data_IF_996784223164
#
_entry.id   IF_996784223164
#
_cell.length_a   1.000
_cell.length_b   1.000
_cell.length_c   1.000
_cell.angle_alpha   90.00
_cell.angle_beta   90.00
_cell.angle_gamma   90.00
#
_symmetry.space_group_name_H-M   'P 1'
#
loop_
_entity.id
_entity.type
_entity.pdbx_description
1 polymer ?
#
# COMPACT_ATOMS: atom_id res chain seq x y z
N UNK A 1 0.25 35.23 -25.81
CA UNK A 1 0.13 34.22 -26.71
C UNK A 1 1.09 33.45 -26.75
N UNK A 2 1.95 33.47 -27.21
CA UNK A 2 2.97 32.41 -26.83
C UNK A 2 3.73 32.00 -26.25
N UNK A 3 3.68 32.40 -25.04
CA UNK A 3 3.65 31.29 -23.85
C UNK A 3 2.67 30.74 -22.87
N UNK A 4 1.12 30.92 -23.63
CA UNK A 4 0.14 30.19 -23.22
C UNK A 4 0.36 28.99 -23.57
N UNK A 5 0.92 28.98 -25.22
CA UNK A 5 0.29 27.77 -26.14
C UNK A 5 1.35 26.83 -25.61
N UNK A 6 2.64 27.45 -25.29
CA UNK A 6 3.65 26.01 -25.05
C UNK A 6 3.56 25.42 -23.58
N UNK A 7 2.68 26.69 -22.83
CA UNK A 7 2.42 25.77 -21.52
C UNK A 7 1.01 24.81 -21.56
N UNK A 8 0.24 25.27 -22.74
CA UNK A 8 -0.73 24.11 -22.93
C UNK A 8 -0.29 22.94 -23.69
N UNK A 9 0.59 23.13 -24.74
CA UNK A 9 1.39 22.01 -24.75
C UNK A 9 2.21 20.95 -24.24
N UNK A 10 2.98 21.65 -23.70
CA UNK A 10 3.42 20.91 -22.00
C UNK A 10 2.45 19.76 -21.14
N UNK A 11 1.74 20.40 -20.60
CA UNK A 11 0.43 20.09 -20.03
C UNK A 11 -0.06 18.79 -21.06
N UNK A 12 -0.92 18.73 -22.33
CA UNK A 12 -0.84 17.64 -23.12
C UNK A 12 -0.11 17.04 -23.13
N UNK A 13 1.41 16.84 -23.62
CA UNK A 13 2.44 15.83 -23.76
C UNK A 13 2.80 15.24 -21.99
N UNK A 14 2.57 15.40 -21.64
CA UNK A 14 2.43 15.07 -19.83
C UNK A 14 1.24 14.46 -19.51
N UNK A 15 0.46 14.53 -19.87
CA UNK A 15 -1.48 13.84 -19.83
C UNK A 15 -0.97 12.89 -20.96
N UNK A 16 -0.33 13.31 -22.21
CA UNK A 16 -0.75 11.87 -22.89
C UNK A 16 0.15 10.64 -21.93
N UNK A 17 1.79 11.76 -21.83
CA UNK A 17 2.64 10.67 -21.37
C UNK A 17 1.67 9.79 -19.57
N UNK A 18 1.47 10.13 -19.15
CA UNK A 18 0.70 9.58 -18.06
C UNK A 18 -0.55 8.84 -18.08
N UNK A 19 -1.38 9.00 -19.44
CA UNK A 19 -2.47 7.85 -20.08
C UNK A 19 -1.71 6.47 -20.78
N UNK A 20 0.00 6.88 -20.75
CA UNK A 20 0.52 5.74 -21.66
C UNK A 20 0.76 4.81 -20.92
N UNK A 21 1.72 5.30 -19.87
CA UNK A 21 2.45 4.85 -18.78
C UNK A 21 1.47 3.86 -18.14
N UNK A 22 0.11 4.61 -17.57
CA UNK A 22 -1.24 3.52 -17.24
C UNK A 22 -1.85 2.54 -17.98
N UNK A 23 -1.79 2.46 -19.21
CA UNK A 23 -2.41 1.86 -20.11
C UNK A 23 -0.98 0.39 -20.16
N UNK A 24 0.05 0.79 -20.12
CA UNK A 24 1.05 0.15 -20.19
C UNK A 24 1.13 -0.91 -18.85
N UNK A 25 0.59 -0.10 -17.95
CA UNK A 25 1.03 -0.96 -16.62
C UNK A 25 -0.27 -1.99 -16.11
N UNK A 26 -1.43 -1.29 -16.70
CA UNK A 26 -2.64 -2.29 -16.70
C UNK A 26 -2.24 -3.50 -17.85
N UNK A 27 -1.92 -3.34 -19.07
CA UNK A 27 -1.65 -4.62 -19.56
C UNK A 27 -0.49 -5.01 -19.35
N UNK A 28 0.64 -5.01 -18.83
CA UNK A 28 1.83 -5.74 -17.75
C UNK A 28 0.92 -6.20 -16.91
N UNK A 29 0.27 -5.58 -16.08
CA UNK A 29 -0.32 -6.81 -15.03
C UNK A 29 -1.57 -7.50 -15.49
N UNK A 30 -2.03 -7.01 -16.66
CA UNK A 30 -3.21 -8.59 -17.17
C UNK A 30 -2.14 -9.59 -17.97
N UNK A 31 -1.25 -9.28 -17.84
CA UNK A 31 0.12 -10.03 -19.20
C UNK A 31 0.99 -11.15 -18.22
N UNK A 32 1.25 -10.39 -17.04
CA UNK A 32 1.36 -11.11 -15.50
C UNK A 32 0.74 -11.87 -14.82
N UNK A 33 -0.50 -11.46 -14.63
CA UNK A 33 -1.54 -11.83 -14.03
C UNK A 33 -2.38 -12.71 -14.76
N UNK A 34 -1.61 -13.74 -15.71
CA UNK A 34 -2.92 -14.28 -16.28
C UNK A 34 -3.69 -15.71 -15.08
N UNK A 35 -4.58 -15.38 -14.03
CA UNK A 35 -5.17 -15.61 -13.09
C UNK A 35 -6.55 -15.83 -13.59
N UNK A 36 -7.21 -17.20 -12.85
CA UNK A 36 -8.31 -17.16 -12.91
C UNK A 36 -8.92 -16.82 -12.43
N UNK A 37 -9.82 -15.58 -11.90
CA UNK A 37 -10.35 -14.85 -10.82
C UNK A 37 -12.00 -15.57 -10.84
N UNK A 38 -11.96 -16.28 -10.28
CA UNK A 38 -13.56 -17.04 -9.84
C UNK A 38 -14.77 -15.89 -9.34
N UNK A 39 -14.15 -15.05 -8.56
CA UNK A 39 -14.93 -14.39 -7.55
C UNK A 39 -14.66 -12.73 -7.77
N UNK A 40 -15.35 -11.94 -8.14
CA UNK A 40 -15.19 -10.53 -8.07
C UNK A 40 -16.71 -10.08 -7.01
N UNK A 41 -15.74 -9.07 -5.82
CA UNK A 41 -16.85 -8.84 -5.00
C UNK A 41 -16.44 -7.25 -4.84
N UNK A 42 -17.60 -6.11 -4.97
CA UNK A 42 -17.08 -4.73 -4.59
C UNK A 42 -17.79 -4.34 -3.13
N UNK A 43 -16.53 -3.78 -2.85
CA UNK A 43 -16.40 -2.44 -1.56
C UNK A 43 -16.61 -1.58 -1.43
N UNK A 44 -17.90 -0.56 -0.87
CA UNK A 44 -18.15 0.61 -0.96
C UNK A 44 -18.82 1.50 0.29
N UNK A 45 -18.43 1.94 0.37
CA UNK A 45 -19.42 2.94 1.67
C UNK A 45 -20.44 3.59 0.86
N UNK A 46 -20.71 3.86 0.00
CA UNK A 46 -21.76 4.76 -0.59
C UNK A 46 -22.63 3.69 -1.90
N UNK A 47 -23.77 4.11 -1.95
CA UNK A 47 -24.98 3.14 -3.00
C UNK A 47 -24.89 1.68 -2.58
N UNK A 48 -25.25 0.70 -3.92
CA UNK A 48 -25.18 -0.59 -4.00
C UNK A 48 -24.00 -1.13 -4.02
N UNK A 49 -23.31 -1.51 -3.08
CA UNK A 49 -21.60 -2.41 -3.44
C UNK A 49 -21.94 -4.01 -1.92
N UNK A 50 -21.10 -5.00 -2.44
CA UNK A 50 -21.55 -6.46 -2.05
C UNK A 50 -21.12 -5.62 -0.38
N UNK A 51 -20.05 -5.48 -0.15
CA UNK A 51 -19.98 -5.31 0.84
C UNK A 51 -19.46 -3.54 1.32
N UNK A 52 -19.86 -3.08 2.77
CA UNK A 52 -19.61 -1.46 3.49
C UNK A 52 -18.10 -1.77 3.56
N UNK A 53 -17.61 -2.63 4.13
CA UNK A 53 -16.07 -2.26 5.07
C UNK A 53 -15.07 -3.57 4.21
N UNK A 54 -13.79 -2.75 4.29
CA UNK A 54 -12.82 -4.57 3.74
C UNK A 54 -12.58 -5.28 4.31
N UNK A 55 -12.84 -5.19 5.81
CA UNK A 55 -12.86 -6.74 6.74
C UNK A 55 -14.15 -7.71 6.78
N UNK A 56 -15.22 -7.19 6.33
CA UNK A 56 -16.39 -8.10 6.36
C UNK A 56 -16.31 -8.90 4.22
N UNK A 57 -15.38 -8.32 3.51
CA UNK A 57 -15.55 -9.03 2.50
C UNK A 57 -14.31 -9.78 2.64
N UNK A 58 -13.11 -9.85 3.37
CA UNK A 58 -12.54 -10.49 3.40
C UNK A 58 -13.20 -11.61 4.50
N UNK A 59 -13.83 -11.37 5.54
CA UNK A 59 -14.47 -12.55 6.33
C UNK A 59 -15.69 -12.94 5.38
N UNK A 60 -15.85 -13.16 4.18
CA UNK A 60 -16.42 -13.41 3.16
C UNK A 60 -16.03 -14.95 2.38
N UNK A 61 -14.61 -14.79 2.41
CA UNK A 61 -13.96 -15.52 1.96
C UNK A 61 -14.22 -16.90 2.60
N UNK A 62 -14.17 -17.74 1.87
CA UNK A 62 -13.79 -19.42 2.34
C UNK A 62 -12.50 -19.65 3.24
N UNK A 63 -12.77 -20.03 4.17
CA UNK A 63 -11.32 -20.59 5.10
C UNK A 63 -10.51 -21.86 3.95
N UNK A 64 -9.35 -21.56 3.92
CA UNK A 64 -8.58 -22.35 2.64
C UNK A 64 -9.21 -21.94 1.35
N UNK A 65 -9.17 -21.19 1.20
CA UNK A 65 -9.26 -20.66 -0.36
C UNK A 65 -8.48 -21.00 -1.21
N UNK A 66 -8.74 -21.78 -2.37
CA UNK A 66 -7.30 -21.94 -3.29
C UNK A 66 -7.76 -21.41 -4.63
N UNK A 67 -8.97 -20.33 -4.80
CA UNK A 67 -8.87 -19.78 -6.29
C UNK A 67 -8.73 -18.46 -5.86
N UNK A 68 -8.82 -17.08 -7.13
CA UNK A 68 -8.17 -16.00 -7.10
C UNK A 68 -9.89 -15.39 -6.37
N UNK A 69 -9.92 -14.48 -5.88
CA UNK A 69 -10.90 -13.72 -5.47
C UNK A 69 -10.31 -12.54 -5.74
N UNK A 70 -11.22 -11.31 -6.29
CA UNK A 70 -11.36 -10.21 -6.51
C UNK A 70 -11.89 -8.91 -5.26
N UNK A 71 -11.51 -8.45 -4.41
CA UNK A 71 -11.94 -6.98 -4.44
C UNK A 71 -12.07 -5.77 -4.75
N UNK A 72 -12.87 -5.55 -5.21
CA UNK A 72 -12.58 -4.29 -6.05
C UNK A 72 -12.91 -2.92 -5.30
N UNK A 73 -12.15 -2.16 -4.90
CA UNK A 73 -12.61 -1.15 -3.85
C UNK A 73 -13.39 0.43 -4.48
N UNK A 74 -14.56 0.60 -4.24
CA UNK A 74 -14.85 1.75 -4.40
C UNK A 74 -13.48 2.89 -4.21
N UNK A 75 -14.04 4.75 -4.73
CA UNK A 75 -13.32 5.57 -3.83
C UNK A 75 -13.74 6.14 -2.81
N UNK A 76 -13.07 5.90 -1.79
CA UNK A 76 -13.47 6.34 -0.39
C UNK A 76 -12.37 6.24 0.45
N UNK A 77 -12.54 6.65 1.99
CA UNK A 77 -11.14 6.50 2.95
C UNK A 77 -11.93 5.53 4.02
N UNK A 78 -11.19 4.14 3.88
CA UNK A 78 -12.00 3.41 4.84
C UNK A 78 -11.07 3.25 5.92
N UNK A 79 -11.66 3.94 7.09
CA UNK A 79 -10.93 3.85 8.32
C UNK A 79 -10.92 2.64 9.28
N UNK A 80 -10.20 1.82 8.75
CA UNK A 80 -10.73 0.62 9.21
C UNK A 80 -9.28 -0.36 9.61
N UNK A 81 -9.47 -1.07 10.68
CA UNK A 81 -8.31 -2.47 11.31
C UNK A 81 -8.65 -3.25 10.60
N UNK A 82 -7.73 -3.97 9.57
CA UNK A 82 -7.57 -4.91 8.64
C UNK A 82 -6.84 -5.79 9.18
N UNK A 83 -6.99 -7.47 8.71
CA UNK A 83 -6.28 -8.24 9.28
C UNK A 83 -6.97 -9.37 8.09
N UNK A 84 -5.93 -9.75 7.54
CA UNK A 84 -6.08 -10.75 6.39
C UNK A 84 -5.37 -12.07 6.80
N UNK A 85 -6.04 -13.09 7.16
CA UNK A 85 -5.73 -13.94 7.52
C UNK A 85 -4.86 -15.17 6.77
N UNK A 86 -4.07 -15.73 7.66
CA UNK A 86 -3.34 -16.77 6.81
C UNK A 86 -3.67 -17.69 5.59
N UNK A 87 -5.13 -18.30 6.43
CA UNK A 87 -6.44 -19.29 6.03
C UNK A 87 -6.77 -18.35 4.35
N UNK A 88 -6.99 -17.53 4.43
CA UNK A 88 -7.41 -16.46 3.02
C UNK A 88 -6.83 -16.21 2.28
N UNK A 89 -5.90 -16.82 1.33
CA UNK A 89 -5.34 -16.80 0.44
C UNK A 89 -5.88 -16.23 -1.00
N UNK A 90 -4.87 -15.91 -2.03
CA UNK A 90 -5.25 -15.70 -3.04
C UNK A 90 -6.11 -14.27 -3.69
N UNK A 91 -5.73 -13.73 -2.45
CA UNK A 91 -6.95 -12.38 -3.03
C UNK A 91 -6.07 -11.13 -3.81
N UNK A 92 -6.71 -10.25 -4.74
CA UNK A 92 -6.69 -9.52 -5.22
C UNK A 92 -7.28 -8.30 -4.79
N UNK A 93 -6.92 -7.09 -4.34
CA UNK A 93 -7.40 -5.93 -3.66
C UNK A 93 -7.11 -5.24 -4.38
N UNK A 94 -8.02 -4.18 -5.10
CA UNK A 94 -7.49 -3.24 -6.57
C UNK A 94 -8.46 -1.98 -5.76
N UNK A 95 -7.95 -1.30 -6.02
CA UNK A 95 -8.28 0.28 -6.31
C UNK A 95 -8.59 0.46 -7.74
N UNK A 96 -9.40 2.16 -8.37
CA UNK A 96 -9.45 2.10 -9.81
C UNK A 96 -8.18 3.01 -10.09
N UNK A 97 -7.66 4.02 -8.91
CA UNK A 97 -6.60 5.07 -8.80
C UNK A 97 -5.95 4.30 -7.47
N UNK A 98 -4.33 4.94 -7.08
CA UNK A 98 -4.10 5.33 -5.66
C UNK A 98 -4.68 5.96 -4.75
N UNK A 99 -4.45 7.14 -5.36
CA UNK A 99 -5.40 8.70 -4.67
C UNK A 99 -6.41 8.21 -4.69
N UNK A 100 -6.98 7.45 -4.82
CA UNK A 100 -8.77 7.60 -4.36
C UNK A 100 -9.27 6.21 -3.60
N UNK A 101 -8.58 5.43 -3.30
CA UNK A 101 -8.74 4.32 -2.53
C UNK A 101 -7.29 4.28 -0.92
N UNK A 102 -8.25 5.27 -0.05
CA UNK A 102 -7.31 4.91 1.33
C UNK A 102 -7.84 4.76 2.55
N UNK A 103 -6.92 3.15 2.84
CA UNK A 103 -7.16 2.37 3.85
C UNK A 103 -6.41 3.37 4.88
N UNK A 104 -6.89 3.61 5.88
CA UNK A 104 -6.20 4.17 7.03
C UNK A 104 -6.84 3.63 8.46
N UNK A 105 -6.09 4.29 9.45
CA UNK A 105 -5.97 3.95 10.84
C UNK A 105 -4.78 5.01 11.57
N UNK A 106 -5.85 4.95 13.05
CA UNK A 106 -4.35 5.48 13.97
C UNK A 106 -3.88 4.82 15.41
N UNK A 107 -2.92 3.98 15.09
CA UNK A 107 -2.20 2.94 15.86
C UNK A 107 -1.04 3.08 15.84
N UNK A 108 -0.71 3.07 17.18
CA UNK A 108 0.99 2.73 16.96
C UNK A 108 1.51 2.65 19.01
N UNK A 109 2.57 1.62 18.98
CA UNK A 109 3.58 1.30 19.42
C UNK A 109 3.86 -0.33 19.51
N UNK A 110 3.60 -0.83 18.97
CA UNK A 110 3.61 -2.13 18.40
C UNK A 110 4.30 -2.29 17.25
N UNK A 111 5.27 -2.71 17.17
CA UNK A 111 6.10 -2.71 15.59
C UNK A 111 5.94 -3.43 14.43
N UNK A 112 5.00 -4.99 14.94
CA UNK A 112 4.43 -6.07 14.85
C UNK A 112 2.61 -6.12 14.76
N UNK A 113 2.23 -5.36 14.94
CA UNK A 113 0.71 -5.21 15.67
C UNK A 113 0.08 -4.04 15.36
N UNK A 114 0.65 -2.98 15.50
CA UNK A 114 -0.07 -1.63 15.34
C UNK A 114 0.06 -1.43 14.41
N UNK A 115 -0.99 -0.90 13.47
CA UNK A 115 -1.19 -0.41 12.28
C UNK A 115 -2.20 -0.44 11.36
N UNK A 116 -3.39 0.38 10.17
CA UNK A 116 -3.98 -0.12 9.86
C UNK A 116 -4.26 -1.60 8.88
N UNK A 117 -3.22 -2.10 9.02
CA UNK A 117 -3.86 -3.29 8.16
C UNK A 117 -2.38 -4.20 8.40
N UNK A 118 -2.92 -5.97 8.40
CA UNK A 118 -1.62 -6.84 8.76
C UNK A 118 -2.27 -7.74 7.55
N UNK A 119 -1.01 -8.55 7.16
CA UNK A 119 -1.26 -9.60 6.24
C UNK A 119 -0.86 -10.40 6.52
N UNK A 120 -1.32 -11.71 6.44
CA UNK A 120 -0.41 -12.99 6.56
C UNK A 120 -1.05 -14.18 5.42
N UNK A 121 -2.11 -13.51 4.87
CA UNK A 121 -2.33 -14.34 3.62
C UNK A 121 -1.20 -14.58 2.53
N UNK A 122 -1.23 -15.76 2.42
CA UNK A 122 0.14 -15.66 0.84
C UNK A 122 -0.84 -15.34 -0.44
N UNK A 123 -0.06 -15.02 -1.65
CA UNK A 123 -0.58 -14.68 -2.77
C UNK A 123 -1.48 -13.49 -2.61
N UNK A 124 -1.38 -12.59 -1.24
CA UNK A 124 -1.83 -11.36 -1.51
C UNK A 124 -1.44 -10.31 -2.94
N UNK A 125 -1.94 -9.34 -3.60
CA UNK A 125 -1.96 -8.94 -4.57
C UNK A 125 -2.59 -7.49 -4.11
N UNK A 126 -2.04 -6.06 -4.05
CA UNK A 126 -2.84 -5.16 -3.81
C UNK A 126 -2.33 -4.10 -4.94
N UNK A 127 -3.42 -3.35 -5.42
CA UNK A 127 -3.19 -2.48 -7.04
C UNK A 127 -3.70 -1.19 -6.71
N UNK A 128 -3.34 -0.37 -6.98
CA UNK A 128 -3.71 0.99 -6.66
C UNK A 128 -4.59 1.35 -5.49
N UNK A 129 -3.78 1.54 -4.18
CA UNK A 129 -4.14 1.37 -2.89
C UNK A 129 -2.90 2.30 -2.28
N UNK A 130 -3.59 3.22 -1.08
CA UNK A 130 -2.95 3.55 -0.18
C UNK A 130 -3.36 3.45 1.34
N UNK A 131 -1.93 2.59 1.74
CA UNK A 131 -2.44 2.33 3.31
C UNK A 131 -1.54 3.59 4.07
N UNK A 132 -2.26 3.85 4.99
CA UNK A 132 -1.82 5.49 5.64
C UNK A 132 -1.70 4.96 7.05
N UNK A 133 -0.93 4.56 8.14
CA UNK A 133 -1.26 5.25 9.24
C UNK A 133 -1.14 6.90 9.75
N UNK A 134 -2.21 7.17 10.73
CA UNK A 134 -2.26 8.59 10.53
C UNK A 134 -1.93 8.88 12.23
N UNK A 135 -1.01 8.09 12.84
CA UNK A 135 -0.30 8.52 13.86
C UNK A 135 0.52 9.15 13.59
N UNK A 136 0.72 10.59 14.20
CA UNK A 136 1.54 11.75 13.58
C UNK A 136 2.05 12.58 14.94
N UNK A 137 2.53 12.11 15.70
CA UNK A 137 2.61 12.95 17.01
C UNK A 137 4.22 13.57 16.40
N UNK A 138 3.91 14.71 16.86
CA UNK A 138 5.38 15.86 16.92
C UNK A 138 5.78 15.35 18.54
N UNK A 139 6.81 15.22 18.22
CA UNK A 139 7.32 15.02 19.60
C UNK A 139 8.79 15.54 19.61
N UNK A 140 8.70 16.84 21.04
CA UNK A 140 9.89 17.27 21.19
C UNK A 140 11.21 16.28 21.57
N UNK A 141 12.13 17.25 21.05
CA UNK A 141 13.78 16.25 20.95
C UNK A 141 14.03 15.66 22.81
N UNK A 142 13.58 16.59 23.75
CA UNK A 142 13.33 16.20 24.78
C UNK A 142 12.86 15.12 25.24
N UNK A 143 11.70 14.50 24.71
CA UNK A 143 10.92 13.69 24.73
C UNK A 143 11.25 12.37 23.74
N UNK A 144 12.15 12.20 23.21
CA UNK A 144 12.12 11.22 21.85
C UNK A 144 11.70 9.68 22.46
N UNK A 145 12.11 9.64 23.70
CA UNK A 145 11.29 8.35 24.40
C UNK A 145 10.05 8.42 24.38
N UNK A 146 9.08 9.04 23.50
CA UNK A 146 7.90 9.09 23.56
C UNK A 146 7.35 9.05 22.13
N UNK A 147 8.40 8.77 21.23
CA UNK A 147 8.02 8.44 19.65
C UNK A 147 7.66 6.94 20.10
N UNK A 148 6.65 6.60 19.07
CA UNK A 148 5.93 5.59 19.21
C UNK A 148 6.06 5.03 17.15
N UNK A 149 6.41 3.86 17.12
CA UNK A 149 5.94 2.74 15.94
C UNK A 149 5.27 2.63 15.55
N UNK A 150 4.73 3.06 14.19
CA UNK A 150 3.15 3.35 13.64
C UNK A 150 3.35 2.71 12.11
N UNK A 151 3.79 1.22 11.95
CA UNK A 151 3.48 0.62 10.49
C UNK A 151 2.37 1.45 9.54
N UNK A 152 2.23 1.37 8.87
CA UNK A 152 1.40 1.48 7.68
C UNK A 152 0.61 0.28 7.29
N UNK A 153 1.19 -0.60 6.52
CA UNK A 153 1.08 -1.94 6.63
C UNK A 153 2.28 -2.73 7.56
N UNK A 154 1.93 -4.42 7.72
CA UNK A 154 2.61 -5.08 8.28
C UNK A 154 2.72 -6.93 7.33
N UNK A 155 3.65 -7.04 6.63
CA UNK A 155 3.73 -7.79 5.58
C UNK A 155 4.54 -9.30 6.69
N UNK A 156 3.59 -10.26 6.54
CA UNK A 156 3.77 -11.40 7.40
C UNK A 156 3.44 -12.49 6.35
N UNK A 157 3.26 -12.29 5.13
CA UNK A 157 3.03 -13.24 4.27
C UNK A 157 3.93 -14.01 3.17
N UNK A 158 3.62 -15.14 2.67
CA UNK A 158 4.92 -15.31 1.07
C UNK A 158 3.89 -14.79 0.31
N UNK A 159 4.77 -14.13 -0.77
CA UNK A 159 4.61 -14.37 -1.95
C UNK A 159 3.73 -13.06 -2.24
N UNK A 160 3.30 -11.93 -1.75
CA UNK A 160 2.61 -10.35 -2.11
C UNK A 160 3.25 -9.48 -2.60
N UNK A 161 2.73 -9.51 -3.38
CA UNK A 161 2.65 -7.97 -4.64
C UNK A 161 1.80 -7.11 -4.68
N UNK A 162 2.54 -5.90 -4.92
CA UNK A 162 2.01 -4.43 -4.64
C UNK A 162 2.36 -3.87 -5.93
N UNK A 163 1.40 -3.03 -6.53
CA UNK A 163 1.00 -2.05 -7.83
C UNK A 163 0.91 -0.70 -7.68
N UNK A 164 1.63 -0.03 -7.76
CA UNK A 164 0.83 1.60 -8.00
C UNK A 164 0.42 1.63 -6.71
N UNK A 165 1.10 0.64 -5.39
CA UNK A 165 0.74 1.19 -3.99
C UNK A 165 1.52 2.46 -3.30
N UNK A 166 0.59 3.14 -2.46
CA UNK A 166 1.16 4.42 -1.66
C UNK A 166 1.16 3.58 -0.30
N UNK A 167 2.60 4.12 0.77
CA UNK A 167 2.79 3.46 2.17
C UNK A 167 2.86 5.00 2.81
N UNK A 168 2.12 5.07 3.96
CA UNK A 168 2.57 6.41 4.64
C UNK A 168 2.34 6.70 5.59
N UNK A 169 3.85 7.18 6.64
CA UNK A 169 3.67 6.81 8.11
C UNK A 169 4.66 7.53 8.43
N UNK A 170 5.35 7.66 10.26
CA UNK A 170 6.61 7.72 10.60
C UNK A 170 7.67 7.13 10.38
N UNK A 171 7.36 6.67 11.61
CA UNK A 171 8.28 5.41 11.80
C UNK A 171 8.13 4.22 11.64
N UNK A 172 8.35 3.47 10.73
CA UNK A 172 8.00 1.71 10.54
C UNK A 172 7.25 1.87 9.59
N UNK A 173 7.25 2.66 8.66
CA UNK A 173 6.39 2.55 7.49
C UNK A 173 5.81 1.56 7.30
N UNK A 174 6.46 0.76 6.56
CA UNK A 174 6.79 -0.63 5.18
C UNK A 174 7.19 -1.86 6.80
N UNK A 175 6.45 -2.01 7.00
CA UNK A 175 6.94 -3.42 7.69
C UNK A 175 6.93 -4.82 7.04
N UNK A 176 8.14 -4.70 6.27
CA UNK A 176 8.38 -5.68 5.83
C UNK A 176 8.87 -7.12 6.36
N UNK A 177 8.35 -7.54 7.36
CA UNK A 177 8.89 -8.91 8.11
C UNK A 177 9.45 -10.03 7.84
N UNK A 178 7.96 -10.70 7.20
CA UNK A 178 8.47 -12.04 6.58
C UNK A 178 8.07 -12.53 5.63
N UNK A 179 8.28 -13.25 4.25
CA UNK A 179 8.21 -13.96 3.13
C UNK A 179 8.69 -13.53 2.23
N UNK A 180 8.37 -13.00 0.73
CA UNK A 180 8.48 -12.87 -0.36
C UNK A 180 7.73 -11.97 -1.12
N UNK A 181 7.94 -10.51 -1.25
CA UNK A 181 7.48 -9.36 -1.76
C UNK A 181 8.18 -8.98 -2.91
N UNK A 182 6.90 -8.03 -3.66
CA UNK A 182 7.22 -7.42 -4.77
C UNK A 182 6.68 -6.43 -5.04
N UNK A 183 7.34 -5.02 -4.97
CA UNK A 183 6.88 -3.45 -4.89
C UNK A 183 6.73 -3.15 -6.36
N UNK A 184 6.44 -2.64 -7.50
CA UNK A 184 6.33 -1.93 -8.68
C UNK A 184 5.85 -0.64 -8.77
N UNK A 185 6.32 0.65 -8.89
CA UNK A 185 5.68 1.55 -9.48
C UNK A 185 4.80 2.11 -8.01
N UNK A 186 5.69 1.86 -6.11
CA UNK A 186 5.16 2.30 -5.63
C UNK A 186 5.72 3.84 -5.10
N UNK A 187 5.00 3.91 -3.89
CA UNK A 187 5.62 4.95 -3.45
C UNK A 187 6.07 5.11 -1.85
N UNK A 188 6.89 5.19 -1.41
CA UNK A 188 6.69 4.84 0.21
C UNK A 188 7.35 5.94 1.11
N UNK A 189 6.54 6.85 2.04
CA UNK A 189 6.87 8.06 2.98
C UNK A 189 6.84 7.58 4.09
N UNK A 190 7.95 7.94 4.56
CA UNK A 190 8.27 7.83 6.03
C UNK A 190 9.42 8.71 6.56
N UNK A 191 9.86 9.02 8.06
CA UNK A 191 10.97 9.51 8.48
C UNK A 191 12.18 7.94 9.03
N UNK A 192 12.01 7.31 9.99
CA UNK A 192 12.50 6.22 11.06
C UNK A 192 12.50 4.83 10.52
N UNK A 193 13.33 4.61 10.14
CA UNK A 193 13.37 2.89 9.48
C UNK A 193 12.05 2.78 8.85
N UNK A 194 12.02 3.41 7.84
CA UNK A 194 10.64 3.57 6.92
C UNK A 194 10.36 2.32 5.85
N UNK A 195 11.38 1.68 5.95
CA UNK A 195 11.23 -0.01 5.25
C UNK A 195 12.14 -0.95 6.32
N UNK A 196 11.21 -1.63 6.93
CA UNK A 196 12.11 -2.55 8.06
C UNK A 196 11.59 -4.31 7.99
N UNK A 197 12.50 -5.31 8.42
CA UNK A 197 12.26 -6.32 8.66
C UNK A 197 13.07 -7.32 7.97
N UNK A 198 12.53 -8.48 7.95
CA UNK A 198 13.43 -9.54 7.36
C UNK A 198 12.87 -10.58 6.36
N UNK A 199 11.90 -9.25 5.21
CA UNK A 199 11.29 -10.22 4.06
C UNK A 199 12.34 -10.03 2.86
N UNK A 200 12.01 -11.19 2.40
CA UNK A 200 13.42 -11.18 1.14
C UNK A 200 11.93 -10.58 -0.39
N UNK A 201 12.53 -9.17 -0.48
CA UNK A 201 11.72 -8.50 -1.48
C UNK A 201 12.65 -7.43 -2.35
N UNK A 202 11.72 -7.16 -3.77
CA UNK A 202 12.03 -6.68 -4.60
C UNK A 202 11.53 -5.13 -4.67
N UNK A 203 12.56 -4.28 -4.86
CA UNK A 203 11.55 -3.10 -5.11
C UNK A 203 12.02 -2.24 -6.69
N UNK A 204 10.68 -2.25 -7.14
CA UNK A 204 10.83 -1.99 -8.96
C UNK A 204 10.44 -0.81 -9.11
N UNK A 205 11.03 0.17 -9.60
CA UNK A 205 10.67 1.57 -10.29
C UNK A 205 9.92 2.27 -9.18
N UNK A 206 10.54 2.56 -8.05
CA UNK A 206 9.94 2.89 -6.91
C UNK A 206 10.50 4.37 -6.32
N UNK A 207 9.63 5.52 -6.03
CA UNK A 207 9.76 6.49 -5.85
C UNK A 207 9.53 6.86 -4.42
N UNK A 208 11.04 7.28 -3.51
CA UNK A 208 10.85 7.40 -1.88
C UNK A 208 10.86 8.65 -1.89
N UNK A 209 9.79 9.15 -0.50
CA UNK A 209 10.44 10.68 0.39
C UNK A 209 10.66 10.05 1.68
N UNK A 210 11.97 10.76 2.08
CA UNK A 210 12.39 10.01 3.64
C UNK A 210 12.42 11.76 4.11
N UNK A 211 12.10 12.06 5.13
CA UNK A 211 11.97 13.21 5.34
C UNK A 211 12.58 13.68 6.61
N UNK A 212 13.58 14.33 5.71
CA UNK A 212 14.94 15.15 6.89
C UNK A 212 14.66 16.01 7.73
N UNK A 213 13.47 15.79 8.62
CA UNK A 213 14.15 15.82 10.35
C UNK A 213 14.92 14.91 10.61
N UNK A 214 16.07 15.24 11.46
CA UNK A 214 17.05 14.17 12.32
C UNK A 214 18.58 13.92 11.63
N UNK A 215 18.99 14.94 10.65
CA UNK A 215 20.51 14.61 10.21
C UNK A 215 20.85 14.94 10.76
N UNK A 216 21.63 14.85 12.22
CA UNK A 216 22.69 14.65 13.19
C UNK A 216 23.03 14.04 13.47
N UNK A 217 22.76 12.27 13.77
CA UNK A 217 23.23 10.83 13.92
C UNK A 217 23.36 10.18 13.39
N UNK A 218 24.92 9.51 13.05
CA UNK A 218 25.09 8.39 12.20
C UNK A 218 24.15 7.29 12.11
N UNK A 219 23.77 7.39 10.99
CA UNK A 219 23.60 5.85 10.82
C UNK A 219 24.10 5.14 9.15
N UNK A 220 25.30 4.75 9.23
CA UNK A 220 25.61 3.53 8.73
C UNK A 220 24.88 2.85 7.59
N UNK A 221 25.00 2.80 6.50
CA UNK A 221 24.25 1.64 5.30
C UNK A 221 23.11 0.83 5.28
N UNK A 222 22.52 2.11 4.44
CA UNK A 222 21.35 1.68 3.65
C UNK A 222 22.03 0.74 2.61
N UNK A 223 21.85 -0.47 2.87
CA UNK A 223 21.75 -1.63 2.21
C UNK A 223 20.92 -1.96 0.75
N UNK A 224 21.17 -1.36 -0.05
CA UNK A 224 20.46 -1.56 -1.49
C UNK A 224 20.78 -2.49 -1.80
#
# INVERSE_FOLDING_TARGET
>A
MKSLIITLLALLFLYLTVSVSSRDLEHKIHKDLSVDIVKTVVVGQNGEADFKTIQAAIDSIPSGNKNWIKINLRNGIYNEKIQIPADKQKIIMQGKTTSEVIIQYNDAGESNASGPIIVYAEYFVAINITFKNTYNKITPIESYNELKVAPSIILMADKAWFYGCTFISVQDTLADLVGRHYFQNCYIEGAVDFIWGGGQSTYQVISYISHKLWLNIGMTNIAL
#
